data_IF_944941319106
#
_entry.id   IF_944941319106
#
_cell.length_a   1.000
_cell.length_b   1.000
_cell.length_c   1.000
_cell.angle_alpha   90.00
_cell.angle_beta   90.00
_cell.angle_gamma   90.00
#
_symmetry.space_group_name_H-M   'P 1'
#
loop_
_entity.id
_entity.type
_entity.pdbx_description
1 polymer ?
#
# COMPACT_ATOMS: atom_id res chain seq x y z
N UNK A 1 8.89 -15.97 42.11
CA UNK A 1 8.92 -17.11 40.67
C UNK A 1 7.65 -16.73 39.97
N UNK A 2 6.68 -16.19 40.45
CA UNK A 2 5.88 -15.61 39.35
C UNK A 2 6.20 -14.87 39.05
N UNK A 3 6.49 -13.65 39.15
CA UNK A 3 6.54 -12.29 38.99
C UNK A 3 7.73 -12.35 37.97
N UNK A 4 8.67 -12.60 38.53
CA UNK A 4 9.85 -12.56 37.13
C UNK A 4 9.71 -12.97 35.94
N UNK A 5 8.54 -14.05 36.15
CA UNK A 5 8.14 -14.72 34.95
C UNK A 5 7.45 -13.75 33.80
N UNK A 6 6.64 -12.90 34.51
CA UNK A 6 5.82 -11.81 34.58
C UNK A 6 6.67 -10.49 33.62
N UNK A 7 7.33 -10.09 34.24
CA UNK A 7 8.06 -9.04 33.97
C UNK A 7 8.96 -9.03 32.67
N UNK A 8 9.29 -10.55 32.70
CA UNK A 8 10.32 -10.92 31.55
C UNK A 8 9.03 -10.79 30.21
N UNK A 9 8.09 -12.06 30.51
CA UNK A 9 7.08 -11.90 29.31
C UNK A 9 6.54 -10.13 29.08
N UNK A 10 6.66 -9.07 29.88
CA UNK A 10 6.02 -7.76 29.79
C UNK A 10 6.95 -7.14 28.74
N UNK A 11 8.21 -7.41 29.17
CA UNK A 11 9.60 -6.53 28.49
C UNK A 11 9.41 -7.45 27.15
N UNK A 12 9.50 -8.66 26.93
CA UNK A 12 9.43 -9.54 25.41
C UNK A 12 8.22 -8.63 24.80
N UNK A 13 7.11 -8.30 25.59
CA UNK A 13 5.39 -8.32 24.17
C UNK A 13 6.43 -6.95 23.83
N UNK A 14 6.65 -6.03 25.25
CA UNK A 14 7.44 -4.79 24.99
C UNK A 14 8.36 -4.45 23.59
N UNK A 15 9.52 -4.99 23.16
CA UNK A 15 10.54 -5.25 23.10
C UNK A 15 9.56 -5.67 21.54
N UNK A 16 8.94 -6.31 21.23
CA UNK A 16 7.88 -6.90 20.27
C UNK A 16 6.93 -5.69 19.25
N UNK A 17 6.79 -4.76 20.29
CA UNK A 17 5.62 -3.66 19.97
C UNK A 17 6.53 -2.82 19.42
N UNK A 18 7.59 -2.54 19.75
CA UNK A 18 8.72 -1.36 19.42
C UNK A 18 9.32 -1.46 17.85
N UNK A 19 9.48 -2.84 17.68
CA UNK A 19 9.93 -3.71 16.26
C UNK A 19 8.84 -3.12 15.23
N UNK A 20 7.45 -4.00 15.76
CA UNK A 20 6.19 -3.28 14.91
C UNK A 20 6.25 -1.79 14.64
N UNK A 21 6.43 -0.77 15.46
CA UNK A 21 6.06 0.67 15.40
C UNK A 21 7.22 1.03 14.44
N UNK A 22 8.23 0.83 14.14
CA UNK A 22 9.54 0.86 14.12
C UNK A 22 9.32 0.29 12.19
N UNK A 23 9.20 -0.84 11.83
CA UNK A 23 8.49 -1.66 10.96
C UNK A 23 7.07 -0.85 9.97
N UNK A 24 6.29 -0.64 10.85
CA UNK A 24 5.28 0.76 10.40
C UNK A 24 5.56 2.12 10.38
N UNK A 25 6.22 2.11 10.66
CA UNK A 25 7.02 3.69 10.23
C UNK A 25 7.60 3.96 9.32
N UNK A 26 8.65 2.77 8.86
CA UNK A 26 9.05 2.55 7.60
C UNK A 26 8.29 1.71 6.08
N UNK A 27 6.98 1.36 6.42
CA UNK A 27 5.78 1.47 5.25
C UNK A 27 5.07 2.32 4.69
N UNK A 28 5.20 3.44 5.58
CA UNK A 28 4.65 4.74 4.87
C UNK A 28 5.34 5.08 3.68
N UNK A 29 5.29 4.65 2.39
CA UNK A 29 5.51 5.42 1.42
C UNK A 29 5.30 7.07 1.48
N UNK A 30 6.55 7.90 1.13
CA UNK A 30 6.25 8.80 1.81
C UNK A 30 4.81 9.64 0.62
N UNK A 31 4.93 10.59 0.71
CA UNK A 31 3.76 11.71 -0.10
C UNK A 31 3.84 11.67 -1.37
N UNK A 32 5.45 12.21 -2.03
CA UNK A 32 5.64 12.07 -3.24
C UNK A 32 6.15 11.00 -3.61
N UNK A 33 6.44 10.03 -3.27
CA UNK A 33 6.88 8.33 -3.80
C UNK A 33 5.13 7.93 -4.23
N UNK A 34 3.49 8.48 -3.52
CA UNK A 34 2.76 8.05 -3.79
C UNK A 34 2.18 8.39 -5.45
N UNK A 35 2.60 9.92 -4.96
CA UNK A 35 1.84 10.67 -6.42
C UNK A 35 2.67 10.02 -7.43
N UNK A 36 4.21 9.39 -7.66
CA UNK A 36 4.80 9.18 -8.41
C UNK A 36 4.18 7.30 -9.21
N UNK A 37 4.13 6.55 -8.05
CA UNK A 37 2.99 5.10 -7.68
C UNK A 37 1.69 5.78 -9.10
N UNK A 38 0.95 6.69 -8.64
CA UNK A 38 -0.22 6.92 -9.14
C UNK A 38 -0.04 7.66 -10.29
N UNK A 39 1.03 8.79 -11.10
CA UNK A 39 1.35 9.05 -12.05
C UNK A 39 1.80 8.29 -13.18
N UNK A 40 2.57 6.82 -12.78
CA UNK A 40 2.75 5.33 -13.55
C UNK A 40 1.57 4.77 -13.29
N UNK A 41 1.08 4.51 -12.65
CA UNK A 41 -0.27 3.72 -12.54
C UNK A 41 -0.95 4.46 -13.78
N UNK A 42 -1.03 5.74 -14.34
CA UNK A 42 -1.71 6.46 -15.14
C UNK A 42 -1.46 6.43 -16.09
N UNK A 43 -0.45 6.36 -16.39
CA UNK A 43 0.64 5.94 -17.72
C UNK A 43 0.30 5.03 -18.13
N UNK A 44 0.25 4.16 -17.94
CA UNK A 44 0.28 2.66 -18.39
C UNK A 44 -1.86 2.41 -18.48
N UNK A 45 -2.51 2.56 -17.56
CA UNK A 45 -3.88 2.74 -17.40
C UNK A 45 -4.42 3.34 -18.30
N UNK A 46 -4.01 4.66 -18.34
CA UNK A 46 -4.55 5.95 -19.80
C UNK A 46 -5.01 5.15 -21.15
N UNK A 47 -3.73 4.89 -21.39
CA UNK A 47 -3.84 4.31 -22.77
C UNK A 47 -4.55 3.11 -22.98
N UNK A 48 -4.38 1.86 -22.11
CA UNK A 48 -5.60 1.14 -22.07
C UNK A 48 -7.05 1.05 -21.80
N UNK A 49 -7.90 2.49 -20.94
CA UNK A 49 -8.66 2.79 -20.93
C UNK A 49 -9.24 3.94 -22.11
N UNK A 50 -8.58 4.84 -22.54
CA UNK A 50 -8.82 5.35 -23.52
C UNK A 50 -9.39 4.24 -25.05
N UNK A 51 -8.38 2.58 -25.45
CA UNK A 51 -8.39 2.20 -26.45
C UNK A 51 -9.85 1.08 -26.01
N UNK A 52 -10.36 0.90 -24.75
CA UNK A 52 -11.59 0.81 -24.55
C UNK A 52 -12.81 1.32 -24.48
N UNK A 53 -12.13 2.77 -24.36
CA UNK A 53 -13.64 3.15 -24.67
C UNK A 53 -13.72 4.06 -26.00
N UNK A 54 -12.66 4.07 -26.89
CA UNK A 54 -12.39 4.31 -28.26
C UNK A 54 -13.45 3.14 -29.07
N UNK A 55 -13.06 1.78 -28.65
CA UNK A 55 -13.62 0.27 -29.06
C UNK A 55 -15.44 0.34 -28.81
N UNK A 56 -15.39 0.56 -27.73
CA UNK A 56 -17.03 0.50 -27.58
C UNK A 56 -17.87 1.67 -28.05
N UNK A 57 -17.08 3.50 -28.12
CA UNK A 57 -18.14 3.98 -28.91
C UNK A 57 -17.91 3.92 -30.39
N UNK A 58 -17.10 3.20 -30.73
CA UNK A 58 -16.85 2.87 -32.74
C UNK A 58 -18.15 1.72 -32.41
N UNK A 59 -18.14 0.47 -31.87
CA UNK A 59 -18.94 -0.42 -31.68
C UNK A 59 -20.32 0.24 -31.39
N UNK A 60 -20.33 0.67 -31.15
CA UNK A 60 -22.21 1.65 -30.47
C UNK A 60 -22.31 2.42 -31.82
N UNK A 61 -21.68 2.82 -32.50
CA UNK A 61 -21.97 3.73 -33.83
C UNK A 61 -21.96 2.86 -35.02
N UNK A 62 -21.31 1.59 -35.05
CA UNK A 62 -21.74 0.67 -36.28
C UNK A 62 -22.88 -0.53 -35.96
N UNK A 63 -23.39 -0.32 -34.38
CA UNK A 63 -24.98 -0.90 -34.38
C UNK A 63 -26.28 -0.60 -34.62
#
# INVERSE_FOLDING_TARGET
MSDDINRHILEELRKMNEKLDRLQENKRLSTPMKLVAIFLGFLIIGPLFAGVISYLLTFFDKA
#
